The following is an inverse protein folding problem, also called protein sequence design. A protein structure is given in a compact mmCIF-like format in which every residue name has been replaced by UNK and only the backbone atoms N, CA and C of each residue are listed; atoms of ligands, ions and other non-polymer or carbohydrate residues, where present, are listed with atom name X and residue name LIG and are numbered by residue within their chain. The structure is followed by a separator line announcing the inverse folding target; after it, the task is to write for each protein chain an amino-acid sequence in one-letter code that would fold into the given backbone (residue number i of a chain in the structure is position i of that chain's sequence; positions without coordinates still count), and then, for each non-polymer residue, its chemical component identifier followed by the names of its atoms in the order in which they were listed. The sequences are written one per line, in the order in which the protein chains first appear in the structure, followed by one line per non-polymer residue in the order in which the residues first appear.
data_IF_232726642947
#
_entry.id   IF_232726642947
#
_cell.length_a   1.000
_cell.length_b   1.000
_cell.length_c   1.000
_cell.angle_alpha   90.00
_cell.angle_beta   90.00
_cell.angle_gamma   90.00
#
_symmetry.space_group_name_H-M   'P 1'
#
loop_
_entity.id
_entity.type
_entity.pdbx_description
1 polymer ?
#
# COMPACT_ATOMS: atom_id res chain seq x y z
N UNK A 1 7.13 -4.92 -14.83
CA UNK A 1 8.80 -5.07 -15.02
C UNK A 1 9.54 -5.28 -13.79
N UNK A 2 10.60 -6.10 -13.68
CA UNK A 2 11.68 -6.46 -12.52
C UNK A 2 12.67 -5.37 -12.77
N UNK A 3 13.04 -4.70 -12.01
CA UNK A 3 14.14 -3.61 -11.32
C UNK A 3 15.08 -4.62 -11.53
N UNK A 4 16.18 -4.33 -12.90
CA UNK A 4 17.35 -4.79 -12.34
C UNK A 4 18.67 -4.26 -11.83
N UNK A 5 17.85 -3.08 -11.31
CA UNK A 5 19.27 -1.91 -10.25
C UNK A 5 18.73 -2.08 -8.88
N UNK A 6 18.23 -3.15 -8.48
CA UNK A 6 17.06 -2.94 -7.13
C UNK A 6 18.23 -2.70 -5.64
N UNK A 7 19.68 -2.35 -6.10
CA UNK A 7 20.23 -1.53 -4.95
C UNK A 7 20.37 -0.14 -4.82
N UNK A 8 20.33 0.83 -5.54
CA UNK A 8 20.64 2.19 -5.57
C UNK A 8 18.74 3.11 -5.25
N UNK A 9 17.94 2.86 -6.17
CA UNK A 9 16.74 2.74 -6.17
C UNK A 9 15.87 1.96 -5.88
N UNK A 10 15.06 2.01 -4.06
CA UNK A 10 14.30 1.10 -3.70
C UNK A 10 13.40 0.70 -4.37
N UNK A 11 12.80 0.38 -4.89
CA UNK A 11 11.63 0.38 -5.80
C UNK A 11 10.17 0.33 -4.77
N UNK A 12 10.39 0.29 -3.71
CA UNK A 12 9.54 0.85 -2.01
C UNK A 12 9.42 2.24 -2.12
N UNK A 13 10.75 3.10 -1.69
CA UNK A 13 10.78 4.12 -1.72
C UNK A 13 9.99 5.12 -3.30
N UNK A 14 9.94 4.52 -4.32
CA UNK A 14 9.62 5.10 -5.60
C UNK A 14 8.39 5.03 -5.23
N UNK A 15 7.63 3.84 -5.11
CA UNK A 15 6.19 3.55 -4.65
C UNK A 15 5.92 4.15 -3.39
N UNK A 16 6.36 4.73 -2.64
CA UNK A 16 5.70 5.54 -1.41
C UNK A 16 5.32 7.31 -2.01
N UNK A 17 6.67 7.52 -3.08
CA UNK A 17 5.73 8.71 -3.99
C UNK A 17 5.21 8.40 -5.19
N UNK A 18 4.53 7.43 -5.08
CA UNK A 18 3.41 7.04 -6.08
C UNK A 18 4.46 6.36 -7.29
N UNK A 19 5.51 6.31 -7.92
CA UNK A 19 6.37 6.41 -9.03
C UNK A 19 6.13 4.97 -9.17
N UNK A 20 5.81 4.59 -10.87
CA UNK A 20 5.94 3.44 -11.07
C UNK A 20 6.74 3.07 -12.09
N UNK A 21 7.68 1.94 -12.75
CA UNK A 21 8.64 1.95 -13.54
C UNK A 21 7.47 1.66 -15.42
N UNK A 22 7.97 2.42 -16.21
CA UNK A 22 7.02 2.18 -17.51
C UNK A 22 8.54 1.97 -18.34
N UNK A 23 9.39 2.10 -18.37
CA UNK A 23 10.79 2.05 -19.12
C UNK A 23 11.73 1.55 -18.80
N UNK A 24 11.97 0.03 -18.30
CA UNK A 24 12.91 -0.81 -17.51
C UNK A 24 14.68 -0.09 -18.52
N UNK A 25 14.48 -0.15 -19.54
CA UNK A 25 15.65 0.18 -20.70
C UNK A 25 15.83 1.40 -20.66
N UNK A 26 15.53 2.31 -20.36
CA UNK A 26 15.64 3.67 -20.56
C UNK A 26 15.87 4.16 -18.99
N UNK A 27 15.33 3.38 -17.87
CA UNK A 27 15.24 3.75 -16.51
C UNK A 27 14.13 4.58 -16.40
N UNK A 28 13.11 4.67 -16.87
CA UNK A 28 11.96 5.86 -16.76
C UNK A 28 10.93 5.56 -15.88
N UNK A 29 10.73 6.14 -15.41
CA UNK A 29 9.34 6.24 -14.05
C UNK A 29 8.19 7.03 -14.20
N UNK A 30 7.07 6.60 -13.95
CA UNK A 30 6.03 8.15 -14.28
C UNK A 30 5.47 8.11 -13.10
N UNK A 31 4.74 9.13 -12.57
CA UNK A 31 3.92 9.22 -11.13
C UNK A 31 2.52 8.83 -11.97
N UNK A 32 2.17 7.63 -10.77
CA UNK A 32 0.63 7.27 -11.40
C UNK A 32 -0.92 8.50 -11.02
N UNK A 33 -0.06 9.42 -10.18
CA UNK A 33 -1.10 10.28 -9.49
C UNK A 33 -1.29 11.77 -10.61
N UNK A 34 0.26 12.31 -11.05
CA UNK A 34 0.12 13.60 -11.88
C UNK A 34 0.77 13.35 -13.25
N UNK A 35 1.17 11.76 -13.79
CA UNK A 35 1.56 11.54 -15.05
C UNK A 35 3.29 12.12 -15.36
N UNK A 36 3.67 12.57 -14.15
CA UNK A 36 4.89 13.14 -14.71
C UNK A 36 6.12 12.21 -14.72
N UNK A 37 6.84 12.19 -15.83
CA UNK A 37 7.83 10.81 -16.05
C UNK A 37 9.34 11.82 -15.72
N UNK A 38 9.76 10.76 -15.13
CA UNK A 38 11.26 10.83 -14.61
C UNK A 38 12.24 10.26 -15.35
N UNK A 39 13.25 10.38 -15.90
CA UNK A 39 14.65 9.33 -16.08
C UNK A 39 15.19 9.04 -14.80
N UNK A 40 15.63 7.98 -14.52
CA UNK A 40 16.86 7.75 -13.25
C UNK A 40 17.58 6.79 -13.64
N UNK A 41 17.84 6.72 -14.83
CA UNK A 41 19.62 6.84 -15.32
C UNK A 41 21.25 7.07 -14.64
N UNK A 42 21.51 6.38 -14.35
CA UNK A 42 22.78 6.49 -13.45
C UNK A 42 23.78 6.17 -14.93
N UNK A 43 24.52 7.16 -14.64
CA UNK A 43 25.99 6.56 -15.40
C UNK A 43 26.50 4.93 -14.91
N UNK A 44 27.28 4.50 -15.72
CA UNK A 44 28.16 3.23 -15.26
C UNK A 44 29.34 3.68 -13.78
N UNK A 45 28.74 2.94 -12.83
CA UNK A 45 29.93 3.21 -11.65
C UNK A 45 31.30 2.69 -12.04
N UNK A 46 31.68 1.59 -13.19
CA UNK A 46 33.18 1.64 -13.51
C UNK A 46 33.01 2.51 -14.59
N UNK A 47 32.32 3.99 -15.14
CA UNK A 47 32.87 4.33 -15.82
C UNK A 47 33.28 6.10 -15.74
N UNK A 48 32.74 6.31 -14.21
CA UNK A 48 32.99 7.79 -14.04
C UNK A 48 33.69 7.93 -12.50
N UNK A 49 34.36 8.57 -12.30
CA UNK A 49 34.47 8.79 -10.78
C UNK A 49 33.27 8.82 -9.61
N UNK A 50 33.60 8.39 -8.80
CA UNK A 50 32.76 8.28 -7.30
C UNK A 50 31.77 9.10 -7.30
N UNK A 51 32.50 10.44 -6.84
CA UNK A 51 32.25 11.63 -6.59
C UNK A 51 31.20 11.97 -7.73
N UNK A 52 31.44 12.11 -9.02
CA UNK A 52 30.26 12.24 -9.96
C UNK A 52 29.29 11.15 -10.07
N UNK A 53 29.23 9.80 -9.89
CA UNK A 53 28.21 8.68 -9.42
C UNK A 53 27.43 8.99 -8.49
N UNK A 54 27.58 9.74 -6.99
CA UNK A 54 27.20 10.04 -5.84
C UNK A 54 26.01 11.30 -6.12
N UNK A 55 27.17 11.98 -6.46
CA UNK A 55 26.09 13.35 -6.93
C UNK A 55 25.14 13.39 -7.85
N UNK A 56 25.34 12.11 -9.03
CA UNK A 56 23.81 11.92 -9.96
C UNK A 56 22.98 11.30 -9.13
N UNK A 57 23.12 9.95 -8.20
CA UNK A 57 22.31 9.13 -7.25
C UNK A 57 21.92 10.60 -6.67
N UNK A 58 22.07 11.82 -6.01
CA UNK A 58 21.50 12.08 -5.02
C UNK A 58 20.37 13.18 -5.61
N UNK A 59 20.81 13.56 -7.01
CA UNK A 59 19.96 14.36 -8.01
C UNK A 59 18.63 13.92 -8.20
N UNK A 60 18.99 12.12 -8.53
CA UNK A 60 17.69 11.46 -8.72
C UNK A 60 16.78 10.80 -7.43
N UNK A 61 17.29 11.26 -6.68
CA UNK A 61 16.91 10.75 -4.65
C UNK A 61 15.99 12.27 -5.09
N UNK A 62 16.26 13.29 -4.63
CA UNK A 62 15.86 14.54 -4.89
C UNK A 62 14.93 14.43 -5.73
N UNK A 63 15.09 14.24 -6.63
CA UNK A 63 14.12 14.44 -7.92
C UNK A 63 12.74 13.78 -7.72
N UNK A 64 12.84 12.42 -7.37
CA UNK A 64 11.94 11.06 -7.02
C UNK A 64 10.88 12.32 -6.16
N UNK A 65 11.86 13.19 -4.88
CA UNK A 65 10.86 13.78 -4.01
C UNK A 65 10.24 15.06 -4.15
N UNK A 66 10.40 15.35 -5.19
CA UNK A 66 10.46 16.91 -5.69
C UNK A 66 9.46 17.04 -7.07
N UNK A 67 9.95 16.33 -8.23
CA UNK A 67 9.49 16.54 -9.43
C UNK A 67 8.36 16.43 -9.77
N UNK A 68 7.04 16.43 -8.71
CA UNK A 68 6.13 15.93 -9.03
C UNK A 68 5.50 17.15 -9.03
N UNK A 69 4.17 16.99 -10.01
CA UNK A 69 3.38 18.73 -10.14
C UNK A 69 2.75 19.04 -8.83
N UNK A 70 3.07 20.54 -8.43
CA UNK A 70 2.10 21.48 -7.62
C UNK A 70 1.13 20.74 -6.88
N UNK A 71 0.67 20.26 -7.71
CA UNK A 71 -1.05 19.39 -7.06
C UNK A 71 -1.03 17.95 -6.76
N UNK A 72 0.05 17.42 -7.55
CA UNK A 72 -0.07 16.01 -6.97
C UNK A 72 -0.40 15.32 -5.55
N UNK A 73 -1.10 14.27 -5.44
CA UNK A 73 -1.52 13.84 -4.39
C UNK A 73 -0.34 12.65 -4.00
N UNK A 74 0.07 12.48 -4.79
CA UNK A 74 1.42 11.97 -4.23
C UNK A 74 2.44 12.33 -3.74
N UNK A 75 2.63 13.95 -3.87
CA UNK A 75 3.12 14.77 -3.05
C UNK A 75 3.26 15.44 -1.62
N UNK A 76 1.56 15.42 -1.30
CA UNK A 76 0.90 15.52 -0.58
C UNK A 76 0.32 14.68 0.45
N UNK A 77 0.23 13.57 -0.29
CA UNK A 77 -0.46 12.58 1.23
C UNK A 77 0.58 11.70 1.24
N UNK A 78 1.22 11.58 2.32
CA UNK A 78 1.59 10.08 3.31
C UNK A 78 -0.37 9.75 3.38
N UNK A 79 -0.02 8.40 2.89
CA UNK A 79 -1.60 8.09 3.05
C UNK A 79 -1.61 7.16 4.42
N UNK A 80 -2.37 8.00 5.49
CA UNK A 80 -2.31 7.40 6.74
C UNK A 80 -3.64 6.68 6.19
N UNK A 81 -3.53 5.14 6.48
CA UNK A 81 -4.74 4.55 6.64
C UNK A 81 -5.94 4.62 7.56
N UNK A 82 -5.30 4.84 8.71
CA UNK A 82 -6.08 4.88 10.03
C UNK A 82 -5.04 5.58 10.99
N UNK A 83 -4.43 6.32 10.66
CA UNK A 83 -3.89 7.05 11.96
C UNK A 83 -4.64 7.82 13.01
N UNK A 84 -5.20 8.84 12.25
CA UNK A 84 -6.66 9.39 12.86
C UNK A 84 -8.03 8.89 13.17
N UNK A 85 -7.92 7.85 12.87
CA UNK A 85 -9.36 7.16 13.15
C UNK A 85 -9.33 6.03 14.33
N UNK A 86 -9.51 6.51 15.58
CA UNK A 86 -9.37 5.50 16.30
C UNK A 86 -10.94 5.14 16.80
N UNK A 87 -11.72 5.45 16.57
CA UNK A 87 -12.87 4.84 17.18
C UNK A 87 -14.05 3.81 15.85
N UNK A 88 -14.22 2.50 16.06
CA UNK A 88 -14.77 1.82 15.24
C UNK A 88 -15.97 2.08 14.49
N UNK A 89 -16.92 2.99 14.92
CA UNK A 89 -17.85 4.31 14.11
C UNK A 89 -17.05 4.49 12.72
N UNK A 90 -15.64 5.40 12.91
CA UNK A 90 -15.08 6.43 11.93
C UNK A 90 -14.15 5.00 10.88
N UNK A 91 -14.01 4.20 11.23
CA UNK A 91 -13.09 3.10 10.86
C UNK A 91 -14.69 2.42 9.44
N UNK A 92 -15.93 2.28 10.60
CA UNK A 92 -16.66 1.35 9.48
C UNK A 92 -16.67 2.04 8.09
N UNK A 93 -17.67 3.59 9.20
CA UNK A 93 -18.22 4.74 7.93
C UNK A 93 -17.09 4.99 6.93
N UNK A 94 -15.64 5.10 7.47
CA UNK A 94 -14.46 5.11 5.58
C UNK A 94 -14.62 3.27 5.17
N UNK A 95 -14.53 2.37 5.72
CA UNK A 95 -15.29 1.23 5.12
C UNK A 95 -16.23 0.88 4.09
N UNK A 96 -17.19 1.42 4.43
CA UNK A 96 -18.47 1.61 3.75
C UNK A 96 -18.33 2.61 2.68
N UNK A 97 -18.13 4.25 2.88
CA UNK A 97 -17.52 5.14 2.19
C UNK A 97 -17.03 4.32 1.19
N UNK A 98 -15.69 3.61 0.92
CA UNK A 98 -15.16 2.74 0.03
C UNK A 98 -15.44 1.90 -0.77
N UNK A 99 -16.45 1.33 0.28
CA UNK A 99 -17.57 0.03 -1.11
C UNK A 99 -18.45 0.70 -1.22
N UNK A 100 -19.05 2.20 -1.15
CA UNK A 100 -19.73 2.76 -1.64
C UNK A 100 -19.36 3.30 -3.26
N UNK A 101 -17.79 3.60 -3.32
CA UNK A 101 -16.96 4.14 -4.67
C UNK A 101 -17.35 2.84 -5.70
N UNK A 102 -17.29 1.34 -4.69
CA UNK A 102 -16.23 0.59 -5.68
C UNK A 102 -17.76 -0.18 -6.39
N UNK A 103 -19.24 -0.25 -5.83
CA UNK A 103 -20.58 -0.29 -6.18
C UNK A 103 -20.71 0.09 -8.23
N UNK A 104 -20.22 0.71 -8.36
CA UNK A 104 -20.03 1.38 -9.84
C UNK A 104 -19.11 0.76 -10.91
N UNK A 105 -18.32 0.01 -9.95
CA UNK A 105 -17.11 -1.11 -10.71
C UNK A 105 -18.18 -2.59 -11.26
N UNK A 106 -17.60 -2.72 -12.39
CA UNK A 106 -18.21 -4.12 -13.36
C UNK A 106 -17.01 -4.94 -12.59
N UNK A 107 -17.62 -5.90 -11.72
CA UNK A 107 -16.32 -7.22 -11.59
C UNK A 107 -16.69 -8.13 -12.76
N UNK A 108 -15.44 -7.90 -13.01
CA UNK A 108 -15.36 -9.07 -13.95
C UNK A 108 -14.99 -10.96 -13.65
N UNK A 109 -16.20 -11.76 -14.62
CA UNK A 109 -16.78 -13.04 -13.65
C UNK A 109 -15.10 -13.69 -13.38
N UNK A 110 -15.55 -14.67 -12.34
CA UNK A 110 -14.46 -15.80 -12.11
C UNK A 110 -13.02 -14.73 -11.56
N UNK A 111 -13.13 -14.02 -11.17
CA UNK A 111 -11.93 -13.32 -10.40
C UNK A 111 -12.27 -13.76 -9.37
N UNK A 112 -11.57 -14.24 -8.22
CA UNK A 112 -11.38 -14.44 -6.73
C UNK A 112 -10.49 -13.41 -6.18
N UNK A 113 -10.77 -12.76 -4.88
CA UNK A 113 -10.04 -11.99 -4.10
C UNK A 113 -9.59 -13.07 -2.86
N UNK A 114 -8.82 -13.45 -3.00
CA UNK A 114 -8.09 -15.07 -1.78
C UNK A 114 -7.44 -14.01 -0.73
N UNK A 115 -8.02 -13.11 0.02
CA UNK A 115 -7.40 -13.15 1.29
C UNK A 115 -7.95 -13.72 2.47
N UNK A 116 -6.98 -14.59 3.39
CA UNK A 116 -7.03 -15.20 4.58
C UNK A 116 -7.55 -14.49 5.95
N UNK A 117 -8.13 -15.08 6.39
CA UNK A 117 -8.42 -14.46 7.97
C UNK A 117 -9.55 -13.46 7.62
N UNK A 118 -10.10 -13.06 6.16
CA UNK A 118 -11.10 -12.46 6.39
C UNK A 118 -12.56 -13.76 5.96
N UNK A 119 -13.61 -13.36 7.19
CA UNK A 119 -14.96 -14.55 7.01
C UNK A 119 -15.54 -13.96 5.89
N UNK A 120 -16.82 -14.59 5.77
CA UNK A 120 -17.76 -13.95 4.88
C UNK A 120 -19.05 -13.29 5.76
N UNK A 121 -18.85 -14.21 7.11
CA UNK A 121 -20.14 -13.62 7.67
C UNK A 121 -19.93 -12.45 8.82
N UNK A 122 -18.17 -12.13 8.56
CA UNK A 122 -17.82 -10.85 9.64
C UNK A 122 -17.96 -9.81 8.17
N UNK A 123 -17.56 -9.94 6.75
CA UNK A 123 -18.17 -9.16 5.55
C UNK A 123 -19.33 -8.40 5.97
N UNK A 124 -20.24 -9.74 5.77
CA UNK A 124 -22.11 -9.72 6.25
C UNK A 124 -22.53 -8.46 7.25
N UNK A 125 -21.49 -8.77 8.38
CA UNK A 125 -22.03 -7.56 9.85
C UNK A 125 -21.18 -6.39 9.64
N UNK A 126 -20.07 -6.13 8.83
CA UNK A 126 -19.41 -4.40 8.27
C UNK A 126 -20.33 -4.16 6.91
N UNK A 127 -20.95 -5.01 6.41
CA UNK A 127 -21.77 -4.55 5.05
C UNK A 127 -22.30 -5.82 4.87
N UNK A 128 -23.61 -4.91 5.15
CA UNK A 128 -25.05 -6.01 5.41
C UNK A 128 -25.60 -6.26 4.05
N UNK A 129 -25.19 -5.20 2.81
CA UNK A 129 -26.06 -5.91 1.68
C UNK A 129 -25.42 -6.70 1.22
N UNK A 130 -26.47 -7.71 1.24
CA UNK A 130 -25.78 -8.98 0.49
C UNK A 130 -25.98 -9.05 -1.16
N UNK A 131 -26.53 -7.50 -2.06
CA UNK A 131 -26.48 -7.48 -3.20
C UNK A 131 -25.11 -7.16 -3.71
N UNK A 132 -24.18 -6.70 -3.02
CA UNK A 132 -23.06 -6.46 -3.40
C UNK A 132 -22.04 -7.65 -3.05
N UNK A 133 -21.22 -8.14 -4.32
CA UNK A 133 -20.33 -9.29 -4.60
C UNK A 133 -19.12 -8.93 -3.29
N UNK A 134 -18.91 -10.11 -2.76
CA UNK A 134 -18.19 -10.02 -1.59
C UNK A 134 -16.73 -9.97 -2.33
N UNK A 135 -16.49 -9.79 -3.49
CA UNK A 135 -15.11 -9.66 -3.75
C UNK A 135 -14.87 -8.36 -3.72
N UNK A 136 -15.60 -7.82 -3.92
CA UNK A 136 -15.82 -6.16 -3.62
C UNK A 136 -15.37 -5.76 -2.53
N UNK A 137 -16.45 -6.24 -1.24
CA UNK A 137 -16.34 -6.21 -0.04
C UNK A 137 -14.99 -6.43 0.66
N UNK A 138 -14.46 -7.45 -0.10
CA UNK A 138 -12.92 -7.94 0.48
C UNK A 138 -11.57 -6.84 -0.08
N UNK A 139 -12.04 -6.08 -1.25
CA UNK A 139 -11.09 -5.18 -1.68
C UNK A 139 -11.35 -3.95 -1.11
N UNK A 140 -12.67 -3.63 -0.72
CA UNK A 140 -12.53 -2.41 0.55
C UNK A 140 -11.99 -2.60 1.29
N UNK A 141 -12.06 -3.71 2.32
CA UNK A 141 -11.80 -4.09 3.43
C UNK A 141 -9.76 -4.11 3.33
N UNK A 142 -9.23 -4.85 2.02
CA UNK A 142 -8.29 -4.71 2.26
C UNK A 142 -7.49 -3.37 1.45
N UNK A 143 -8.37 -2.60 1.40
CA UNK A 143 -7.80 -1.29 1.52
C UNK A 143 -7.12 -0.87 -0.33
N UNK A 144 -8.44 -1.65 -0.75
CA UNK A 144 -8.40 -0.78 -2.66
C UNK A 144 -9.67 0.07 -2.56
N UNK A 145 -9.31 0.78 -3.80
CA UNK A 145 -10.19 1.77 -4.20
C UNK A 145 -10.75 1.68 -5.67
N UNK A 146 -11.76 1.76 -6.08
CA UNK A 146 -12.21 2.02 -7.94
C UNK A 146 -10.82 3.21 -8.21
N UNK A 147 -10.02 2.62 -9.45
CA UNK A 147 -9.48 3.79 -10.12
C UNK A 147 -10.11 4.33 -11.77
N UNK A 148 -10.43 2.98 -12.15
CA UNK A 148 -11.39 2.66 -13.36
C UNK A 148 -12.10 1.87 -13.67
N UNK A 149 -12.75 1.12 -14.85
CA UNK A 149 -13.61 0.42 -14.75
C UNK A 149 -13.09 -1.03 -14.50
N UNK A 150 -12.37 -1.55 -14.73
CA UNK A 150 -11.38 -2.60 -14.86
C UNK A 150 -10.25 -2.86 -13.80
N UNK A 151 -9.98 -1.51 -13.08
CA UNK A 151 -8.65 -1.75 -12.34
C UNK A 151 -9.14 -1.05 -11.22
N UNK A 152 -8.53 -1.46 -9.62
CA UNK A 152 -8.45 -1.09 -8.54
C UNK A 152 -6.98 -0.36 -8.22
N UNK A 153 -7.19 0.59 -7.28
CA UNK A 153 -5.93 1.18 -6.89
C UNK A 153 -5.87 1.06 -5.30
N UNK A 154 -4.91 0.92 -5.01
CA UNK A 154 -4.25 0.76 -3.33
C UNK A 154 -4.22 2.44 -2.75
N UNK A 155 -5.24 2.83 -1.87
CA UNK A 155 -5.27 4.14 -1.16
C UNK A 155 -3.78 3.94 -0.43
N UNK A 156 -3.10 3.38 -0.24
CA UNK A 156 -1.64 3.61 0.44
C UNK A 156 -0.58 4.01 -0.32
N UNK A 157 -0.34 3.12 -1.83
CA UNK A 157 0.48 3.19 -1.98
C UNK A 157 0.39 3.55 -3.62
N UNK A 158 -1.07 3.98 -3.70
CA UNK A 158 -1.44 4.46 -5.22
C UNK A 158 -1.30 3.76 -6.26
N UNK A 159 -0.95 2.57 -6.36
CA UNK A 159 -0.43 1.29 -7.49
C UNK A 159 -1.75 0.87 -8.07
N UNK A 160 -1.96 1.01 -9.08
CA UNK A 160 -3.51 0.20 -9.83
C UNK A 160 -2.88 -0.75 -10.12
N UNK A 161 -3.60 -1.59 -9.85
CA UNK A 161 -3.98 -2.99 -10.62
C UNK A 161 -5.55 -3.56 -11.37
N UNK A 162 -4.90 -4.05 -12.87
CA UNK A 162 -5.64 -4.53 -13.38
C UNK A 162 -6.55 -5.52 -12.92
N UNK A 163 -7.65 -5.68 -12.96
CA UNK A 163 -8.66 -6.97 -12.65
C UNK A 163 -8.66 -7.39 -13.86
N UNK A 164 -7.61 -8.31 -14.49
CA UNK A 164 -7.48 -9.46 -15.46
C UNK A 164 -7.43 -10.73 -14.49
N UNK A 165 -6.92 -10.83 -13.45
CA UNK A 165 -6.74 -12.25 -13.04
C UNK A 165 -7.04 -12.50 -11.46
N UNK A 166 -7.36 -13.40 -10.79
CA UNK A 166 -7.54 -13.38 -9.67
C UNK A 166 -6.27 -13.17 -8.31
N UNK A 167 -6.04 -12.74 -7.13
CA UNK A 167 -5.16 -12.73 -6.47
C UNK A 167 -5.69 -11.97 -4.94
N UNK A 168 -4.33 -12.67 -4.22
CA UNK A 168 -4.55 -12.36 -2.79
C UNK A 168 -4.19 -11.33 -2.64
N UNK A 169 -4.57 -10.01 -2.10
CA UNK A 169 -4.24 -8.45 -1.72
C UNK A 169 -3.08 -8.17 -0.83
N UNK A 170 -3.06 -9.28 0.43
CA UNK A 170 -1.75 -9.10 1.45
C UNK A 170 -0.36 -9.57 0.38
N UNK A 171 -0.20 -10.96 -0.59
CA UNK A 171 0.99 -11.39 -0.80
C UNK A 171 1.05 -10.59 -1.61
N UNK A 172 -0.02 -10.31 -2.95
CA UNK A 172 0.58 -9.48 -4.05
C UNK A 172 0.90 -7.95 -3.45
N UNK A 173 0.52 -7.16 -2.71
CA UNK A 173 0.79 -5.97 -2.07
C UNK A 173 1.61 -5.56 -1.70
N UNK A 174 2.53 -7.22 -0.23
CA UNK A 174 3.33 -6.94 0.77
C UNK A 174 4.53 -6.26 0.07
N UNK A 175 4.94 -7.07 -1.41
CA UNK A 175 6.54 -7.23 -2.13
C UNK A 175 6.59 -5.79 -2.23
N UNK A 176 5.67 -4.66 -2.08
CA UNK A 176 5.67 -3.17 -3.17
C UNK A 176 4.87 -2.40 -2.21
N UNK A 177 4.53 -2.37 -1.44
CA UNK A 177 3.53 -1.22 -0.48
C UNK A 177 4.52 -1.11 0.24
N UNK A 178 4.59 0.19 0.93
CA UNK A 178 5.56 0.30 1.71
C UNK A 178 5.15 0.44 3.00
N UNK A 179 3.76 0.75 3.02
CA UNK A 179 2.71 0.91 4.30
C UNK A 179 2.45 -0.29 4.87
N UNK A 180 2.65 -1.59 4.16
CA UNK A 180 2.94 -3.09 4.83
C UNK A 180 4.60 -3.48 5.00
N UNK A 181 4.38 -2.91 6.58
CA UNK A 181 6.30 -2.85 6.68
C UNK A 181 6.99 -4.12 7.19
N UNK A 182 7.39 -4.82 6.40
CA UNK A 182 8.15 -6.27 7.09
C UNK A 182 9.27 -6.15 7.93
N UNK A 183 9.54 -4.52 8.51
CA UNK A 183 10.22 -4.40 9.89
C UNK A 183 9.09 -3.34 10.83
N UNK A 184 7.61 -3.91 10.29
CA UNK A 184 6.70 -3.44 11.75
C UNK A 184 6.88 -4.91 12.81
N UNK A 185 7.36 -5.06 14.13
CA UNK A 185 7.89 -6.28 14.39
C UNK A 185 6.95 -7.26 14.49
N UNK A 186 5.88 -6.14 13.72
CA UNK A 186 4.34 -7.67 13.93
C UNK A 186 4.18 -8.36 12.66
N UNK A 187 4.65 -7.75 11.21
CA UNK A 187 4.31 -8.18 10.29
C UNK A 187 3.07 -8.25 9.94
N UNK A 188 1.92 -7.33 10.70
CA UNK A 188 0.63 -7.19 10.27
C UNK A 188 0.37 -5.89 9.86
N UNK A 189 -0.69 -6.74 8.27
CA UNK A 189 -1.14 -5.54 7.41
C UNK A 189 -2.05 -4.89 8.40
N UNK A 190 -2.31 -3.19 7.91
CA UNK A 190 -2.83 -2.08 8.85
C UNK A 190 -4.69 -2.53 8.31
N UNK A 191 -4.72 -2.92 7.33
CA UNK A 191 -6.17 -3.50 6.91
C UNK A 191 -6.42 -4.34 7.55
N UNK A 192 -5.38 -5.71 8.27
CA UNK A 192 -5.64 -6.16 9.51
C UNK A 192 -6.19 -5.57 10.97
N UNK A 193 -5.37 -4.95 11.43
CA UNK A 193 -5.95 -4.03 12.14
C UNK A 193 -7.24 -3.25 12.09
N UNK A 194 -7.45 -3.07 11.22
CA UNK A 194 -8.77 -2.39 11.21
C UNK A 194 -9.98 -2.89 11.02
N UNK A 195 -9.53 -4.42 9.99
CA UNK A 195 -10.94 -5.34 10.25
C UNK A 195 -10.82 -5.94 11.52
N UNK A 196 -9.98 -6.16 12.28
CA UNK A 196 -10.07 -6.95 13.56
C UNK A 196 -10.34 -5.77 14.95
N UNK A 197 -10.58 -4.49 14.69
CA UNK A 197 -11.28 -4.10 15.42
C UNK A 197 -12.66 -3.24 15.04
N UNK A 198 -13.15 -3.61 13.79
CA UNK A 198 -14.38 -3.42 13.25
C UNK A 198 -15.05 -4.66 13.35
N UNK A 199 -14.67 -5.85 13.87
CA UNK A 199 -14.93 -7.44 13.90
C UNK A 199 -15.41 -7.47 15.29
N UNK A 200 -14.47 -7.19 16.04
CA UNK A 200 -14.27 -7.40 17.56
C UNK A 200 -15.05 -6.30 18.04
N UNK A 201 -15.82 -6.91 18.88
CA UNK A 201 -17.00 -6.13 19.81
C UNK A 201 -15.87 -5.55 21.29
N UNK A 202 -15.01 -6.43 21.46
CA UNK A 202 -14.58 -6.20 22.80
C UNK A 202 -12.89 -6.51 22.95
N UNK A 203 -12.17 -6.31 22.14
CA UNK A 203 -10.70 -5.92 22.93
C UNK A 203 -10.53 -3.96 22.90
N UNK A 204 -10.45 -3.89 24.06
CA UNK A 204 -9.95 -2.09 23.98
C UNK A 204 -8.54 -2.28 22.40
N UNK A 205 -8.94 -1.12 22.39
CA UNK A 205 -7.79 -0.73 21.13
C UNK A 205 -5.98 -0.62 21.51
N UNK A 206 -6.22 -0.24 22.85
CA UNK A 206 -5.39 -0.56 24.00
C UNK A 206 -5.23 -1.86 24.21
N UNK A 207 -5.89 -2.78 24.36
CA UNK A 207 -5.37 -4.32 24.41
C UNK A 207 -4.51 -4.96 23.29
N UNK A 208 -5.78 -4.49 21.65
CA UNK A 208 -4.52 -4.66 20.74
C UNK A 208 -3.53 -4.08 20.45
N UNK A 209 -2.91 -2.71 20.62
CA UNK A 209 -2.17 -1.71 20.86
C UNK A 209 -1.00 -2.13 21.96
N UNK A 210 -1.62 -3.08 23.04
CA UNK A 210 -0.51 -3.64 24.11
C UNK A 210 -0.08 -4.47 23.78
N UNK A 211 -1.16 -5.63 23.26
CA UNK A 211 -0.31 -7.01 22.36
C UNK A 211 0.68 -6.49 21.27
N UNK A 212 0.69 -5.18 20.61
CA UNK A 212 1.61 -4.71 20.12
C UNK A 212 2.90 -4.38 20.59
N UNK A 213 2.60 -3.71 21.75
CA UNK A 213 3.34 -2.78 22.59
C UNK A 213 4.20 -3.54 23.55
N UNK A 214 3.41 -4.92 23.89
CA UNK A 214 4.24 -5.86 24.79
C UNK A 214 4.85 -6.37 24.12
N UNK A 215 4.87 -6.97 22.49
CA UNK A 215 5.98 -7.35 21.83
C UNK A 215 6.99 -6.59 21.52
N UNK A 216 6.72 -5.25 21.28
CA UNK A 216 8.09 -4.23 21.37
C UNK A 216 8.83 -4.03 22.02
N UNK A 217 8.17 -3.99 23.45
CA UNK A 217 9.18 -4.59 24.53
C UNK A 217 10.19 -5.17 25.25
N UNK A 218 9.42 -6.56 24.02
CA UNK A 218 10.01 -7.98 24.84
C UNK A 218 11.46 -7.65 23.88
N UNK A 219 11.51 -7.47 22.87
CA UNK A 219 12.44 -7.10 21.74
C UNK A 219 13.96 -6.26 21.56
N UNK A 220 13.21 -5.24 22.72
CA UNK A 220 14.38 -3.95 23.29
C UNK A 220 14.94 -4.70 24.51
N UNK A 221 14.62 -5.79 25.30
CA UNK A 221 15.39 -6.37 26.22
C UNK A 221 16.63 -7.49 26.14
N UNK A 222 16.25 -8.27 25.01
CA UNK A 222 16.83 -9.17 24.12
C UNK A 222 17.85 -8.64 24.07
N UNK A 223 18.35 -7.28 23.09
CA UNK A 223 19.52 -6.35 22.76
C UNK A 223 20.27 -5.71 23.79
N UNK A 224 20.11 -5.48 24.78
CA UNK A 224 20.55 -5.00 26.04
C UNK A 224 21.58 -6.21 27.07
N UNK A 225 21.38 -7.35 26.66
CA UNK A 225 22.38 -8.51 26.92
C UNK A 225 23.51 -8.92 26.39
N UNK A 226 24.06 -8.52 25.22
CA UNK A 226 25.43 -8.98 24.19
C UNK A 226 26.23 -7.94 24.30
#
# INVERSE_FOLDING_TARGET
GRWRNGKELNARRLAERGWRLVDASKQTIKCDSCGFYLNTALPDVASVDLIVYNRCLREVHESVDTCHEKTCTAKSRRPNFFTHLNEKSELSDELRSRLETMKEMKMPEGIEITEDGIETKDLLEIFPDESIDITMKKLAITGWEKHDYSSVRCCLCLRTLSLTCSFTPSSSHHSWCPFLDPHDPLDIPQWRVAYDTVVHKKTSLSDSLSIVRRSLNSSLITSTNC
#
